data_IF_112949304838
#
_entry.id   IF_112949304838
#
_cell.length_a   1.000
_cell.length_b   1.000
_cell.length_c   1.000
_cell.angle_alpha   90.00
_cell.angle_beta   90.00
_cell.angle_gamma   90.00
#
_symmetry.space_group_name_H-M   'P 1'
#
loop_
_entity.id
_entity.type
_entity.pdbx_description
1 polymer ?
#
# COMPACT_ATOMS: atom_id res chain seq x y z
N UNK A 1 -5.66 29.96 7.37
CA UNK A 1 -4.76 29.76 7.08
C UNK A 1 -4.24 28.47 6.48
N UNK A 2 -4.57 28.40 5.31
CA UNK A 2 -4.67 26.51 5.17
C UNK A 2 -3.79 26.48 3.83
N UNK A 3 -2.91 25.55 4.38
CA UNK A 3 -1.81 25.27 3.51
C UNK A 3 -1.89 24.75 2.30
N UNK A 4 -2.34 24.71 1.07
CA UNK A 4 -2.61 24.50 -0.02
C UNK A 4 -1.86 23.46 -0.08
N UNK A 5 -2.55 22.18 -0.68
CA UNK A 5 -2.09 21.16 -2.06
C UNK A 5 -0.53 20.14 -1.86
N UNK A 6 -0.76 19.48 -0.19
CA UNK A 6 0.07 18.48 -0.31
C UNK A 6 -0.58 17.28 -1.68
N UNK A 7 -0.11 17.00 -2.32
CA UNK A 7 -0.23 16.15 -3.26
C UNK A 7 -0.47 14.88 -2.21
N UNK A 8 -1.42 14.20 -1.75
CA UNK A 8 -1.35 12.86 -0.84
C UNK A 8 -0.35 11.44 -1.71
N UNK A 9 -0.57 11.52 -2.85
CA UNK A 9 0.29 10.37 -3.11
C UNK A 9 1.70 10.37 -2.92
N UNK A 10 2.20 11.94 -3.03
CA UNK A 10 3.54 12.52 -2.91
C UNK A 10 3.98 11.73 -1.25
N UNK A 11 3.02 12.23 -0.65
CA UNK A 11 3.00 12.25 1.06
C UNK A 11 3.36 10.18 1.12
N UNK A 12 2.57 9.66 0.44
CA UNK A 12 2.20 8.49 0.12
C UNK A 12 3.69 7.48 -0.54
N UNK A 13 4.06 8.41 -1.31
CA UNK A 13 5.35 7.38 -1.71
C UNK A 13 6.49 7.70 -1.09
N UNK A 14 6.87 9.07 -0.81
CA UNK A 14 7.69 9.17 0.44
C UNK A 14 7.75 8.39 1.50
N UNK A 15 6.46 8.19 2.06
CA UNK A 15 6.10 7.18 3.07
C UNK A 15 6.59 5.97 2.97
N UNK A 16 6.10 5.52 1.90
CA UNK A 16 6.55 4.03 1.74
C UNK A 16 8.05 3.73 1.18
N UNK A 17 8.40 4.88 0.31
CA UNK A 17 10.24 4.92 0.22
C UNK A 17 10.71 5.27 1.55
N UNK A 18 10.62 6.12 2.42
CA UNK A 18 11.18 6.02 3.83
C UNK A 18 11.09 5.26 4.80
N UNK A 19 9.82 4.62 5.07
CA UNK A 19 9.52 3.33 5.92
C UNK A 19 9.89 2.07 5.38
N UNK A 20 10.13 1.87 3.77
CA UNK A 20 10.72 0.59 3.52
C UNK A 20 12.46 0.63 3.52
N UNK A 21 13.19 1.47 3.14
CA UNK A 21 14.36 2.07 3.64
C UNK A 21 14.86 2.11 5.58
N UNK A 22 13.92 2.81 5.46
CA UNK A 22 13.89 1.94 7.33
C UNK A 22 13.88 1.21 7.83
N UNK A 23 13.28 -0.25 7.31
CA UNK A 23 13.06 -1.75 7.34
C UNK A 23 14.23 -2.32 6.95
N UNK A 24 15.04 -1.97 5.98
CA UNK A 24 16.15 -2.25 5.35
C UNK A 24 17.65 -1.97 6.07
N UNK A 25 17.48 -0.94 7.05
CA UNK A 25 18.99 -0.06 7.38
C UNK A 25 19.12 -0.87 8.81
N UNK A 26 17.25 -1.53 9.53
CA UNK A 26 16.98 -1.83 11.03
C UNK A 26 18.40 -3.48 10.77
N UNK A 27 18.20 -4.57 9.51
CA UNK A 27 19.34 -4.91 10.61
C UNK A 27 20.71 -4.83 10.41
N UNK A 28 21.64 -3.68 9.50
CA UNK A 28 22.70 -3.23 10.01
C UNK A 28 22.69 -2.34 10.80
N UNK A 29 21.74 -1.62 11.44
CA UNK A 29 21.96 -0.90 12.55
C UNK A 29 22.03 -1.73 13.60
N UNK A 30 21.19 -2.97 13.76
CA UNK A 30 21.28 -4.40 14.92
C UNK A 30 23.09 -4.64 14.61
N UNK A 31 23.60 -4.43 13.71
CA UNK A 31 24.84 -5.21 13.43
C UNK A 31 26.24 -4.12 14.34
N UNK A 32 25.71 -3.01 13.69
CA UNK A 32 26.52 -1.83 14.38
C UNK A 32 26.48 -1.11 15.43
N UNK A 33 25.08 -0.89 16.10
CA UNK A 33 24.78 -0.22 17.61
C UNK A 33 24.10 -1.19 18.36
N UNK A 34 23.78 -2.51 18.06
CA UNK A 34 23.57 -3.49 19.19
C UNK A 34 22.11 -3.70 19.21
N UNK A 35 21.29 -4.92 19.72
CA UNK A 35 19.68 -4.99 19.71
C UNK A 35 18.98 -3.63 20.49
N UNK A 36 19.32 -3.17 21.45
CA UNK A 36 18.89 -2.33 21.94
C UNK A 36 18.52 -1.13 20.72
N UNK A 37 19.06 -0.48 19.99
CA UNK A 37 19.13 0.38 18.66
C UNK A 37 18.29 0.47 17.35
N UNK A 38 18.05 -1.11 17.75
CA UNK A 38 17.12 -1.58 16.13
C UNK A 38 15.64 -1.45 16.55
N UNK A 39 15.34 -1.22 17.71
CA UNK A 39 13.90 -1.42 18.59
C UNK A 39 13.18 0.00 17.40
N UNK A 40 13.46 0.99 17.78
CA UNK A 40 13.03 1.80 17.58
C UNK A 40 13.26 2.52 15.99
N UNK A 41 14.08 1.64 15.13
CA UNK A 41 13.98 2.05 14.06
C UNK A 41 13.23 0.74 13.42
N UNK A 42 12.65 -0.29 14.03
CA UNK A 42 11.85 -1.53 13.19
C UNK A 42 10.54 -0.68 13.63
N UNK A 43 10.26 -0.48 14.54
CA UNK A 43 8.58 0.48 14.83
C UNK A 43 8.60 1.75 14.24
N UNK A 44 9.33 1.90 13.94
CA UNK A 44 9.38 3.42 12.55
C UNK A 44 8.80 3.02 11.35
N UNK A 45 9.57 1.98 11.35
CA UNK A 45 9.66 1.33 9.96
C UNK A 45 8.21 1.07 9.71
N UNK A 46 7.62 -0.18 10.54
CA UNK A 46 6.89 -0.69 10.53
C UNK A 46 5.36 0.20 10.63
N UNK A 47 5.48 0.94 11.50
CA UNK A 47 4.80 2.42 11.54
C UNK A 47 4.15 3.15 10.30
N UNK A 48 5.25 3.01 9.60
CA UNK A 48 5.36 4.09 8.62
C UNK A 48 4.73 3.29 6.91
N UNK A 49 4.90 2.08 7.33
CA UNK A 49 4.66 1.40 6.49
C UNK A 49 2.77 1.25 6.47
N UNK A 50 2.46 0.92 7.60
CA UNK A 50 0.99 0.53 8.07
C UNK A 50 0.35 1.81 7.71
N UNK A 51 0.42 3.23 8.29
CA UNK A 51 -0.01 4.64 7.98
C UNK A 51 0.05 4.78 6.15
N UNK A 52 0.80 4.32 5.25
CA UNK A 52 0.96 4.48 3.88
C UNK A 52 -0.23 3.65 3.74
N UNK A 53 0.04 1.73 3.65
CA UNK A 53 -1.59 1.39 3.49
C UNK A 53 -2.66 1.85 3.87
N UNK A 54 -3.19 2.22 5.02
CA UNK A 54 -3.97 2.94 5.34
C UNK A 54 -4.42 3.86 4.40
N UNK A 55 -3.46 4.83 3.96
CA UNK A 55 -3.80 6.05 3.43
C UNK A 55 -3.85 5.57 1.78
N UNK A 56 -3.51 4.60 1.19
CA UNK A 56 -3.40 3.85 -0.11
C UNK A 56 -4.93 3.45 -0.11
N UNK A 57 -5.49 2.79 0.90
CA UNK A 57 -6.46 2.15 1.09
C UNK A 57 -7.49 3.58 1.07
N UNK A 58 -7.65 4.37 1.81
CA UNK A 58 -8.96 5.50 1.37
C UNK A 58 -8.93 6.47 0.36
N UNK A 59 -7.39 5.87 -0.36
CA UNK A 59 -7.13 6.86 -1.78
C UNK A 59 -8.45 7.10 -2.88
N UNK A 60 -8.32 5.33 -2.90
CA UNK A 60 -9.46 5.58 -4.01
C UNK A 60 -10.71 5.74 -4.01
N UNK A 61 -11.15 5.51 -2.69
CA UNK A 61 -12.63 5.87 -1.75
C UNK A 61 -12.72 6.98 -1.55
N UNK A 62 -12.21 8.00 -1.84
CA UNK A 62 -11.95 9.51 -2.25
C UNK A 62 -12.40 9.71 -3.65
N UNK A 63 -11.48 9.08 -4.42
CA UNK A 63 -11.56 9.57 -6.17
C UNK A 63 -13.27 8.89 -6.84
N UNK A 64 -13.50 8.11 -5.99
CA UNK A 64 -14.41 6.60 -6.93
C UNK A 64 -15.84 7.17 -5.83
N UNK A 65 -17.08 7.43 -6.19
CA UNK A 65 -18.75 7.12 -5.74
C UNK A 65 -18.54 5.60 -4.92
N UNK A 66 -19.57 5.86 -4.25
CA UNK A 66 -20.34 4.71 -2.98
C UNK A 66 -20.54 3.72 -3.28
N UNK A 67 -20.65 3.03 -5.02
CA UNK A 67 -20.67 1.56 -5.82
C UNK A 67 -19.38 0.84 -5.34
N UNK A 68 -18.09 1.65 -5.55
CA UNK A 68 -17.04 0.48 -5.63
C UNK A 68 -16.03 0.70 -3.95
N UNK A 69 -16.98 0.70 -2.87
CA UNK A 69 -16.43 1.37 -1.65
C UNK A 69 -16.45 -0.19 -1.28
N UNK A 70 -17.40 -0.79 -1.43
CA UNK A 70 -17.90 -2.35 -0.65
C UNK A 70 -17.00 -3.20 -1.30
N UNK A 71 -16.84 -3.01 -2.19
CA UNK A 71 -15.82 -3.83 -3.02
C UNK A 71 -14.17 -3.90 -3.01
N UNK A 72 -13.80 -2.43 -2.78
CA UNK A 72 -12.52 -1.87 -2.57
C UNK A 72 -12.22 -2.61 -0.82
N UNK A 73 -13.34 -2.56 -0.06
CA UNK A 73 -13.16 -2.86 1.49
C UNK A 73 -12.93 -4.31 1.30
N UNK A 74 -13.54 -5.04 0.61
CA UNK A 74 -13.61 -6.75 0.26
C UNK A 74 -12.15 -7.27 -0.13
N UNK A 75 -11.88 -6.47 -1.34
CA UNK A 75 -10.97 -6.63 -2.02
C UNK A 75 -9.67 -7.06 -1.06
N UNK A 76 -9.20 -5.48 -0.19
CA UNK A 76 -8.14 -5.52 0.35
C UNK A 76 -8.52 -6.77 1.65
N UNK A 77 -9.62 -7.06 2.39
CA UNK A 77 -9.70 -7.82 3.38
C UNK A 77 -9.35 -9.40 2.95
N UNK A 78 -9.61 -9.63 1.52
CA UNK A 78 -8.96 -10.67 1.09
C UNK A 78 -7.59 -10.58 0.95
N UNK A 79 -6.99 -10.03 0.17
CA UNK A 79 -5.34 -9.65 0.41
C UNK A 79 -4.62 -9.56 1.95
N UNK A 80 -5.77 -9.24 2.81
CA UNK A 80 -4.91 -9.35 4.19
C UNK A 80 -5.13 -10.60 4.73
N UNK A 81 -6.31 -11.56 4.47
CA UNK A 81 -6.17 -12.95 4.83
C UNK A 81 -5.36 -13.69 3.90
N UNK A 82 -5.05 -13.19 2.51
CA UNK A 82 -3.64 -14.24 2.06
C UNK A 82 -2.48 -13.75 3.05
N UNK A 83 -2.19 -12.41 3.59
CA UNK A 83 -1.09 -12.03 4.20
C UNK A 83 -0.96 -13.41 5.40
N UNK A 84 -2.17 -13.39 5.85
CA UNK A 84 -2.75 -14.04 7.36
C UNK A 84 -2.03 -15.60 7.18
N UNK A 85 -2.43 -16.46 6.50
CA UNK A 85 -1.89 -17.29 5.29
C UNK A 85 -0.64 -17.92 5.14
N UNK A 86 -0.08 -16.26 4.50
CA UNK A 86 1.39 -16.42 4.16
C UNK A 86 2.34 -16.33 5.45
N UNK A 87 1.73 -16.09 6.42
CA UNK A 87 2.79 -15.48 7.93
C UNK A 87 2.71 -16.66 8.49
N UNK A 88 2.40 -17.96 9.03
CA UNK A 88 3.30 -19.07 9.31
C UNK A 88 4.35 -19.57 8.29
N UNK A 89 3.94 -19.57 6.89
CA UNK A 89 5.14 -19.79 5.95
C UNK A 89 6.31 -19.03 6.28
N UNK A 90 6.36 -17.38 6.46
CA UNK A 90 7.32 -16.82 6.28
C UNK A 90 8.00 -16.94 7.46
N UNK A 91 7.49 -17.02 9.01
CA UNK A 91 7.69 -17.47 10.22
C UNK A 91 8.62 -19.07 9.89
N UNK A 92 8.39 -19.94 9.24
CA UNK A 92 9.13 -20.75 8.98
C UNK A 92 10.61 -20.21 8.16
N UNK A 93 11.08 -19.54 7.69
CA UNK A 93 11.55 -18.94 7.12
C UNK A 93 12.49 -17.49 8.75
N UNK A 94 13.70 -17.74 7.83
CA UNK A 94 14.20 -16.56 8.53
C UNK A 94 13.40 -15.46 8.91
N UNK A 95 13.28 -15.26 9.83
CA UNK A 95 12.84 -13.53 10.31
C UNK A 95 13.86 -12.28 9.51
N UNK A 96 14.76 -12.91 9.61
CA UNK A 96 15.63 -11.40 8.86
C UNK A 96 15.31 -11.56 7.72
N UNK A 97 14.90 -12.60 6.78
CA UNK A 97 14.71 -12.72 5.09
C UNK A 97 13.14 -12.45 4.78
N UNK A 98 12.59 -12.52 5.92
CA UNK A 98 11.33 -11.76 5.58
C UNK A 98 11.52 -10.46 5.98
N UNK A 99 12.03 -9.73 7.15
CA UNK A 99 12.02 -8.46 6.86
C UNK A 99 12.77 -7.58 5.48
N UNK A 100 13.02 -8.15 5.50
CA UNK A 100 14.35 -7.44 4.51
C UNK A 100 13.35 -7.04 2.86
N UNK A 101 13.04 -9.16 2.53
CA UNK A 101 11.46 -8.88 1.52
C UNK A 101 10.89 -8.45 1.55
N UNK A 102 10.13 -7.68 2.65
CA UNK A 102 8.86 -6.92 3.35
C UNK A 102 9.40 -5.47 2.85
N UNK A 103 10.54 -5.30 3.53
CA UNK A 103 11.48 -3.94 3.07
C UNK A 103 11.40 -3.49 1.96
N UNK A 104 12.03 -4.60 1.08
CA UNK A 104 12.44 -4.35 -0.27
C UNK A 104 11.42 -4.07 -1.58
N UNK A 105 10.40 -5.67 -0.81
CA UNK A 105 9.07 -4.98 -1.95
C UNK A 105 8.52 -3.64 -1.86
N UNK A 106 8.63 -3.10 -0.69
CA UNK A 106 7.83 -2.04 -0.48
C UNK A 106 8.51 -0.69 -0.83
N UNK A 107 10.17 -0.89 -0.86
CA UNK A 107 10.94 -0.02 -1.26
C UNK A 107 10.41 0.26 -2.56
N UNK A 108 10.19 -1.29 -4.01
CA UNK A 108 10.18 -1.37 -5.12
C UNK A 108 8.56 -0.70 -5.27
N UNK A 109 7.92 -0.92 -4.26
CA UNK A 109 6.69 -0.43 -4.71
C UNK A 109 6.64 0.74 -4.67
N UNK A 110 7.14 1.56 -3.42
CA UNK A 110 7.11 3.01 -3.26
C UNK A 110 7.92 3.88 -4.47
N UNK A 111 9.42 3.07 -5.17
CA UNK A 111 9.63 3.68 -6.05
C UNK A 111 9.08 2.96 -7.55
N UNK A 112 8.21 2.35 -7.84
CA UNK A 112 7.63 2.25 -9.07
C UNK A 112 6.45 3.02 -8.90
N UNK A 113 5.77 3.31 -7.89
CA UNK A 113 4.82 4.31 -7.53
C UNK A 113 5.60 5.73 -8.07
N UNK A 114 6.64 5.67 -8.08
CA UNK A 114 7.75 7.03 -8.52
C UNK A 114 7.80 7.63 -9.98
N UNK A 115 8.33 5.74 -10.74
CA UNK A 115 8.88 5.48 -11.75
C UNK A 115 7.28 5.10 -12.53
N UNK A 116 5.77 4.58 -12.17
CA UNK A 116 5.01 5.39 -12.87
C UNK A 116 5.11 6.92 -13.04
N UNK A 117 5.25 7.26 -13.50
CA UNK A 117 4.97 8.85 -14.10
C UNK A 117 3.08 8.82 -14.04
N UNK A 118 3.03 9.54 -13.11
CA UNK A 118 1.56 10.29 -13.10
C UNK A 118 1.08 9.58 -14.00
N UNK A 119 -0.29 8.70 -13.68
CA UNK A 119 -1.19 8.20 -14.13
C UNK A 119 -1.90 9.14 -15.39
N UNK A 120 -1.37 9.39 -15.98
CA UNK A 120 -1.39 10.37 -17.16
C UNK A 120 -2.82 11.13 -17.32
N UNK A 121 -3.13 12.03 -16.73
CA UNK A 121 -4.19 13.04 -17.01
C UNK A 121 -5.67 12.32 -17.24
N UNK A 122 -5.71 11.17 -16.75
CA UNK A 122 -6.78 10.52 -17.27
C UNK A 122 -7.82 9.79 -16.12
N UNK A 123 -7.39 10.52 -15.06
CA UNK A 123 -8.93 10.58 -14.41
C UNK A 123 -9.70 11.77 -15.22
N UNK A 124 -10.87 10.41 -16.14
CA UNK A 124 -11.73 10.60 -17.10
C UNK A 124 -12.07 12.47 -17.16
N UNK A 125 -11.65 13.12 -18.15
CA UNK A 125 -12.68 13.83 -18.76
C UNK A 125 -12.67 12.85 -20.08
N UNK A 126 -13.71 11.62 -19.57
CA UNK A 126 -14.61 11.36 -20.47
C UNK A 126 -15.29 10.22 -19.78
N UNK A 127 -16.75 10.57 -20.26
CA UNK A 127 -17.78 9.73 -19.72
C UNK A 127 -17.92 8.22 -20.96
N UNK A 128 -17.54 7.02 -20.29
CA UNK A 128 -17.17 6.03 -21.46
C UNK A 128 -16.28 5.04 -21.09
N UNK A 129 -16.71 4.11 -20.40
CA UNK A 129 -16.19 2.98 -20.38
C UNK A 129 -16.23 1.60 -19.13
N UNK A 130 -17.66 2.29 -18.92
CA UNK A 130 -18.46 1.20 -18.50
C UNK A 130 -19.34 0.46 -19.32
N UNK A 131 -18.07 -0.63 -20.26
CA UNK A 131 -18.82 -1.48 -21.15
C UNK A 131 -20.18 -2.06 -20.78
N UNK A 132 -20.50 -2.25 -20.93
CA UNK A 132 -22.35 -2.70 -20.95
C UNK A 132 -21.97 -4.51 -20.56
N UNK A 133 -22.66 -4.08 -19.24
CA UNK A 133 -23.71 -5.69 -18.87
C UNK A 133 -24.95 -5.14 -18.51
N UNK A 134 -25.60 -4.32 -18.92
CA UNK A 134 -27.23 -4.59 -18.79
C UNK A 134 -27.46 -5.36 -19.44
N UNK A 135 -27.30 -6.77 -18.97
CA UNK A 135 -28.68 -8.03 -19.47
C UNK A 135 -29.53 -7.80 -19.04
N UNK A 136 -30.66 -7.18 -19.37
CA UNK A 136 -32.15 -6.73 -19.06
C UNK A 136 -32.50 -8.12 -19.62
N UNK A 137 -32.70 -9.61 -18.71
CA UNK A 137 -34.12 -10.34 -19.32
C UNK A 137 -34.23 -10.63 -17.74
N UNK A 138 -35.37 -10.74 -17.61
CA UNK A 138 -36.84 -10.56 -17.74
C UNK A 138 -37.82 -10.34 -17.41
N UNK A 139 -38.66 -9.38 -17.31
CA UNK A 139 -39.72 -9.21 -17.62
C UNK A 139 -40.08 -11.03 -18.79
N UNK A 140 -40.55 -11.80 -17.87
CA UNK A 140 -41.12 -12.93 -18.96
C UNK A 140 -41.76 -14.04 -17.39
N UNK A 141 -43.28 -13.48 -17.43
CA UNK A 141 -44.17 -14.52 -16.60
C UNK A 141 -43.91 -14.18 -14.74
#
# INVERSE_FOLDING_TARGET
ADHPRFGRRRTLSIGLGFGGVSLLLTPLAQRVFGAPAGMPFSLFGKACSMAAFQVAYIYPTELFPTQSRGTALGVANVFGRIGNVLAPIAGALDPLVCQLLLGALGTVCGLLTLMLPETHGRAMDAPGAVGGARQNGSCLA
#
